data_IF_025125427412
#
_entry.id   IF_025125427412
#
_cell.length_a   1.000
_cell.length_b   1.000
_cell.length_c   1.000
_cell.angle_alpha   90.00
_cell.angle_beta   90.00
_cell.angle_gamma   90.00
#
_symmetry.space_group_name_H-M   'P 1'
#
loop_
_entity.id
_entity.type
_entity.pdbx_description
1 polymer ?
#
# COMPACT_ATOMS: atom_id res chain seq x y z
N UNK A 1 -1.87 13.19 50.30
CA UNK A 1 -2.84 12.89 49.49
C UNK A 1 -2.09 13.04 48.33
N UNK A 2 -1.73 11.96 47.36
CA UNK A 2 -1.11 11.83 46.42
C UNK A 2 -2.15 11.64 45.05
N UNK A 3 -2.54 12.11 44.28
CA UNK A 3 -3.07 11.82 43.03
C UNK A 3 -2.39 11.76 41.87
N UNK A 4 -1.49 10.28 41.69
CA UNK A 4 -1.10 10.48 40.42
C UNK A 4 -1.93 10.11 39.51
N UNK A 5 -2.27 11.01 38.68
CA UNK A 5 -3.03 10.56 37.56
C UNK A 5 -1.95 11.32 35.85
N UNK A 6 -0.95 10.33 35.99
CA UNK A 6 0.31 10.40 34.80
C UNK A 6 -0.10 9.55 33.78
N UNK A 7 -1.24 8.64 33.76
CA UNK A 7 -1.63 7.86 32.45
C UNK A 7 -1.83 8.49 31.19
N UNK A 8 -1.00 9.50 31.00
CA UNK A 8 -1.06 9.46 29.36
C UNK A 8 -0.12 10.22 28.56
N UNK A 9 1.18 9.46 28.29
CA UNK A 9 1.86 9.14 27.65
C UNK A 9 1.92 8.05 26.74
N UNK A 10 0.76 7.62 26.03
CA UNK A 10 1.02 6.47 25.10
C UNK A 10 2.49 7.25 24.30
N UNK A 11 3.16 5.73 24.46
CA UNK A 11 4.72 5.51 23.88
C UNK A 11 4.02 5.28 22.17
N UNK A 12 4.23 6.14 21.31
CA UNK A 12 4.13 6.17 20.09
C UNK A 12 5.70 6.81 19.44
N UNK A 13 6.75 6.14 19.31
CA UNK A 13 7.88 6.92 18.68
C UNK A 13 8.92 5.73 18.51
N UNK A 14 9.08 4.25 19.09
CA UNK A 14 10.17 3.85 18.83
C UNK A 14 9.83 2.09 18.51
N UNK A 15 9.54 2.21 17.07
CA UNK A 15 9.83 1.02 16.27
C UNK A 15 11.06 0.80 15.86
N UNK A 16 11.86 0.10 16.01
CA UNK A 16 13.52 0.38 15.63
C UNK A 16 12.99 -0.37 13.71
N UNK A 17 13.74 0.46 12.96
CA UNK A 17 14.05 0.44 11.97
C UNK A 17 14.05 -1.15 11.43
N UNK A 18 13.01 -2.06 11.59
CA UNK A 18 13.05 -3.48 11.12
C UNK A 18 13.48 -3.85 9.76
N UNK A 19 14.48 -4.08 9.19
CA UNK A 19 14.94 -4.24 7.82
C UNK A 19 13.66 -4.87 7.41
N UNK A 20 13.93 -4.91 6.45
CA UNK A 20 13.24 -5.64 5.11
C UNK A 20 12.82 -6.89 5.62
N UNK A 21 11.74 -7.68 6.24
CA UNK A 21 11.75 -9.52 6.69
C UNK A 21 11.65 -10.21 5.45
N UNK A 22 12.31 -9.65 3.91
CA UNK A 22 12.60 -10.71 3.02
C UNK A 22 14.20 -10.59 3.13
N UNK A 23 14.70 -11.81 2.80
CA UNK A 23 16.08 -11.95 2.76
C UNK A 23 16.61 -11.29 1.55
N UNK A 24 18.10 -10.90 1.46
CA UNK A 24 18.56 -10.16 0.27
C UNK A 24 18.66 -10.91 -1.12
N UNK A 25 18.45 -10.22 -1.92
CA UNK A 25 18.49 -11.10 -2.99
C UNK A 25 17.00 -11.18 -2.95
N UNK A 26 15.75 -10.73 -3.08
CA UNK A 26 14.37 -10.71 -2.83
C UNK A 26 13.90 -10.04 -3.96
N UNK A 27 13.21 -10.16 -5.01
CA UNK A 27 13.14 -8.78 -5.84
C UNK A 27 11.38 -8.56 -5.50
N UNK A 28 10.89 -7.29 -6.44
CA UNK A 28 9.61 -7.45 -5.96
C UNK A 28 8.51 -7.79 -7.33
N UNK A 29 7.48 -8.29 -7.12
CA UNK A 29 6.37 -8.60 -8.17
C UNK A 29 6.51 -7.61 -8.98
N UNK A 30 5.99 -7.97 -10.59
CA UNK A 30 5.60 -6.86 -11.27
C UNK A 30 4.41 -6.65 -10.51
N UNK A 31 4.74 -5.22 -10.95
CA UNK A 31 3.09 -4.18 -10.67
C UNK A 31 2.04 -3.81 -11.49
N UNK A 32 2.31 -4.22 -12.66
CA UNK A 32 1.03 -4.28 -13.50
C UNK A 32 1.27 -5.32 -14.45
N UNK A 33 -0.16 -6.07 -15.24
CA UNK A 33 -0.23 -7.00 -16.31
C UNK A 33 0.61 -6.30 -17.66
N UNK A 34 0.69 -5.55 -17.91
CA UNK A 34 1.50 -4.72 -18.89
C UNK A 34 2.77 -4.82 -18.44
N UNK A 35 3.38 -4.67 -17.55
CA UNK A 35 4.43 -4.75 -17.34
C UNK A 35 5.20 -6.38 -17.63
N UNK A 36 4.15 -6.98 -16.82
CA UNK A 36 4.67 -8.71 -17.16
C UNK A 36 4.59 -9.13 -18.82
N UNK A 37 3.84 -8.31 -19.33
CA UNK A 37 3.30 -8.73 -20.82
C UNK A 37 4.92 -8.14 -21.55
N UNK A 38 5.05 -7.49 -21.36
CA UNK A 38 6.57 -6.82 -21.67
C UNK A 38 7.89 -7.45 -21.77
N UNK A 39 7.58 -7.73 -20.56
CA UNK A 39 9.02 -8.62 -20.21
C UNK A 39 9.08 -9.92 -20.54
N UNK A 40 7.10 -10.72 -20.48
CA UNK A 40 7.51 -12.08 -21.41
C UNK A 40 7.93 -11.54 -22.79
N UNK A 41 7.77 -10.19 -23.65
CA UNK A 41 8.64 -10.54 -24.78
C UNK A 41 9.57 -9.84 -24.65
N UNK A 42 10.15 -9.27 -24.10
CA UNK A 42 11.25 -9.01 -24.08
C UNK A 42 12.42 -10.38 -24.21
N UNK A 43 11.77 -11.50 -23.27
CA UNK A 43 12.67 -12.87 -23.27
C UNK A 43 13.81 -12.54 -21.90
N UNK A 44 14.74 -11.71 -21.58
CA UNK A 44 15.84 -11.77 -21.17
C UNK A 44 15.85 -11.23 -19.96
N UNK A 45 14.76 -10.36 -19.96
CA UNK A 45 13.84 -9.61 -18.72
C UNK A 45 13.30 -10.74 -17.24
N UNK A 46 12.18 -11.10 -18.69
CA UNK A 46 12.13 -12.64 -17.86
C UNK A 46 12.11 -13.52 -17.24
N UNK A 47 13.54 -14.18 -18.11
CA UNK A 47 13.93 -14.93 -17.33
C UNK A 47 14.96 -14.80 -16.55
N UNK A 48 15.44 -13.53 -16.07
CA UNK A 48 16.15 -12.94 -14.88
C UNK A 48 15.25 -12.77 -14.00
N UNK A 49 14.19 -12.18 -13.77
CA UNK A 49 13.56 -11.69 -13.14
C UNK A 49 12.71 -13.12 -12.13
N UNK A 50 12.60 -14.14 -13.24
CA UNK A 50 11.95 -15.46 -12.41
C UNK A 50 13.29 -16.38 -12.13
N UNK A 51 14.25 -16.30 -12.53
CA UNK A 51 15.37 -16.41 -11.98
C UNK A 51 15.79 -16.64 -10.60
N UNK A 52 15.42 -15.72 -9.91
CA UNK A 52 15.28 -14.40 -8.59
C UNK A 52 14.00 -15.23 -7.77
N UNK A 53 14.06 -15.30 -6.70
CA UNK A 53 12.90 -15.21 -5.31
C UNK A 53 12.79 -13.73 -5.51
N UNK A 54 10.68 -14.05 -6.29
CA UNK A 54 9.84 -12.86 -5.52
C UNK A 54 9.18 -12.28 -4.13
N UNK A 55 9.54 -11.65 -4.03
CA UNK A 55 8.10 -11.21 -2.85
C UNK A 55 6.72 -11.67 -3.05
N UNK A 56 5.94 -11.91 -1.52
CA UNK A 56 4.59 -11.87 -2.03
C UNK A 56 4.13 -10.58 -2.09
N UNK A 57 2.84 -10.90 -3.00
CA UNK A 57 2.66 -9.24 -3.45
C UNK A 57 2.02 -9.15 -2.27
N UNK A 58 2.46 -7.03 -1.92
CA UNK A 58 1.15 -6.80 -0.94
C UNK A 58 -0.38 -6.80 -1.07
N UNK A 59 -1.10 -7.10 0.42
CA UNK A 59 -2.35 -7.40 0.25
C UNK A 59 -3.16 -6.17 -0.54
N UNK A 60 -2.60 -5.09 -0.25
CA UNK A 60 -3.50 -3.90 -0.91
C UNK A 60 -3.09 -4.27 -2.50
N UNK A 61 -2.21 -4.51 -3.11
CA UNK A 61 -1.79 -4.70 -4.24
C UNK A 61 -2.90 -5.30 -4.99
N UNK A 62 -3.39 -4.93 -6.60
CA UNK A 62 -4.34 -5.59 -6.99
C UNK A 62 -4.34 -5.03 -8.54
N UNK A 63 -4.34 -6.10 -9.81
CA UNK A 63 -3.99 -5.62 -10.95
C UNK A 63 -5.29 -5.34 -11.44
N UNK A 64 -6.73 -4.69 -10.96
CA UNK A 64 -8.00 -4.33 -11.01
C UNK A 64 -7.97 -2.95 -11.68
N UNK A 65 -8.91 -2.70 -12.62
CA UNK A 65 -8.75 -1.55 -13.86
C UNK A 65 -9.42 -0.20 -12.59
N UNK A 66 -10.32 -1.20 -11.88
CA UNK A 66 -10.94 0.34 -11.04
C UNK A 66 -9.95 0.89 -9.91
N UNK A 67 -9.05 0.11 -10.13
CA UNK A 67 -8.23 0.66 -9.04
C UNK A 67 -7.24 1.64 -9.27
N UNK A 68 -6.88 2.78 -8.98
CA UNK A 68 -6.19 3.98 -8.79
C UNK A 68 -4.82 3.80 -8.38
N UNK A 69 -3.69 3.76 -8.59
CA UNK A 69 -2.25 4.08 -7.42
C UNK A 69 -2.53 5.26 -6.94
N UNK A 70 -2.43 6.12 -7.40
CA UNK A 70 -2.79 7.72 -6.98
C UNK A 70 -3.67 7.62 -6.27
N UNK A 71 -4.99 7.39 -6.22
CA UNK A 71 -6.25 7.41 -5.17
C UNK A 71 -5.78 6.40 -4.38
N UNK A 72 -5.19 5.26 -4.27
CA UNK A 72 -4.90 4.35 -3.08
C UNK A 72 -3.74 5.55 -2.05
N UNK A 73 -3.21 6.29 -2.91
CA UNK A 73 -2.20 7.30 -2.43
C UNK A 73 -2.53 7.98 -1.17
N UNK A 74 -3.61 8.28 -1.94
CA UNK A 74 -4.38 9.42 -1.22
C UNK A 74 -5.06 9.18 -0.45
N UNK A 75 -5.97 8.20 -0.37
CA UNK A 75 -6.48 7.82 0.29
C UNK A 75 -5.63 7.54 2.41
N UNK A 76 -4.55 7.05 1.85
CA UNK A 76 -3.69 6.85 2.70
C UNK A 76 -3.61 8.43 3.70
N UNK A 77 -3.40 9.40 3.46
CA UNK A 77 -3.47 10.90 4.12
C UNK A 77 -4.03 10.66 5.00
N UNK A 78 -6.13 9.93 4.48
CA UNK A 78 -6.88 10.31 5.35
C UNK A 78 -7.10 9.30 6.60
N UNK A 79 -5.94 7.85 6.23
CA UNK A 79 -5.40 6.83 6.99
C UNK A 79 -5.31 7.39 8.85
N UNK A 80 -6.22 6.90 9.59
CA UNK A 80 -5.80 7.24 10.99
C UNK A 80 -5.83 6.13 11.86
N UNK A 81 -4.82 5.34 12.99
CA UNK A 81 -4.66 4.75 13.18
C UNK A 81 -4.74 3.51 12.74
N UNK A 82 -4.07 3.17 11.71
CA UNK A 82 -4.24 1.67 10.64
C UNK A 82 -5.30 1.50 9.90
N UNK A 83 -7.01 2.28 10.05
CA UNK A 83 -8.16 2.11 9.83
C UNK A 83 -8.60 2.09 8.28
N UNK A 84 -7.98 1.61 7.50
CA UNK A 84 -8.30 1.72 5.94
C UNK A 84 -9.83 1.59 5.71
N UNK A 85 -10.39 0.85 5.59
CA UNK A 85 -11.95 1.08 5.72
C UNK A 85 -12.45 2.37 6.10
N UNK A 86 -12.23 2.98 6.49
CA UNK A 86 -12.83 4.25 7.59
C UNK A 86 -12.14 5.18 6.16
N UNK A 87 -11.06 5.15 5.87
CA UNK A 87 -10.46 6.27 4.77
C UNK A 87 -10.77 5.73 3.53
N UNK A 88 -11.64 4.51 2.72
CA UNK A 88 -11.98 4.52 1.54
C UNK A 88 -13.28 5.11 1.39
N UNK A 89 -14.17 4.83 2.99
CA UNK A 89 -15.56 5.55 3.38
C UNK A 89 -15.81 6.89 2.92
N UNK A 90 -14.36 7.22 3.15
CA UNK A 90 -14.24 9.19 2.95
C UNK A 90 -13.84 8.88 2.31
N UNK A 91 -13.26 9.04 1.12
CA UNK A 91 -12.68 8.43 -0.05
C UNK A 91 -13.71 8.11 -0.82
N UNK A 92 -14.75 7.33 -0.99
CA UNK A 92 -15.84 7.63 -2.11
C UNK A 92 -16.70 8.35 -2.10
N UNK A 93 -17.11 8.65 -0.30
CA UNK A 93 -18.30 9.93 -0.19
C UNK A 93 -17.55 11.21 -1.11
N UNK A 94 -16.04 11.41 -1.30
CA UNK A 94 -15.62 12.63 -2.02
C UNK A 94 -16.12 12.10 -3.14
N UNK A 95 -15.49 10.96 -3.25
CA UNK A 95 -15.86 10.79 -5.26
C UNK A 95 -17.37 10.59 -5.28
N UNK A 96 -18.59 10.81 -4.84
CA UNK A 96 -20.05 10.86 -4.73
C UNK A 96 -20.37 11.90 -4.73
N UNK A 97 -20.07 12.74 -3.87
CA UNK A 97 -20.28 14.30 -3.44
C UNK A 97 -19.73 15.33 -4.61
N UNK A 98 -18.32 14.65 -5.52
CA UNK A 98 -17.93 15.59 -6.81
C UNK A 98 -18.66 15.15 -8.12
N UNK A 99 -19.34 13.67 -8.22
CA UNK A 99 -20.15 13.07 -9.24
C UNK A 99 -21.47 14.28 -9.36
N UNK A 100 -21.91 14.31 -7.58
CA UNK A 100 -23.06 15.11 -7.94
C UNK A 100 -23.14 16.48 -8.68
N UNK A 101 -22.06 16.92 -8.34
CA UNK A 101 -21.84 18.41 -8.77
C UNK A 101 -21.40 18.76 -9.62
N UNK A 102 -20.61 17.90 -10.64
CA UNK A 102 -20.14 17.43 -12.41
C UNK A 102 -21.55 17.18 -12.99
N UNK A 103 -22.76 17.42 -12.53
CA UNK A 103 -24.03 17.33 -13.71
C UNK A 103 -25.18 18.62 -12.63
#
# INVERSE_FOLDING_TARGET
MASQCLLTIRCMSKHPKIGSPWPKGFEDPFASRVEFKEAKESGDEYAKKMAVSIKSAPKESTVSVFRDYQMDKFSRLFMKAGRREKSIEILNDICKKNQRNST
#
